data_IF_202147375572
#
_entry.id   IF_202147375572
#
_cell.length_a   1.000
_cell.length_b   1.000
_cell.length_c   1.000
_cell.angle_alpha   90.00
_cell.angle_beta   90.00
_cell.angle_gamma   90.00
#
_symmetry.space_group_name_H-M   'P 1'
#
loop_
_entity.id
_entity.type
_entity.pdbx_description
1 polymer ?
#
# COMPACT_ATOMS: atom_id res chain seq x y z
N UNK A 1 -33.26 11.13 4.84
CA UNK A 1 -32.45 10.78 3.58
C UNK A 1 -31.88 9.38 3.94
N UNK A 2 -32.09 8.58 2.78
CA UNK A 2 -31.62 7.38 2.82
C UNK A 2 -30.34 7.35 3.66
N UNK A 3 -30.21 5.73 4.49
CA UNK A 3 -29.02 5.73 5.53
C UNK A 3 -28.87 4.04 4.86
N UNK A 4 -27.34 4.15 5.35
CA UNK A 4 -27.39 2.34 5.36
C UNK A 4 -26.50 1.92 6.36
N UNK A 5 -26.48 0.90 7.20
CA UNK A 5 -25.61 0.20 8.08
C UNK A 5 -25.43 -1.04 7.86
N UNK A 6 -24.41 -1.64 7.55
CA UNK A 6 -24.30 -2.48 7.70
C UNK A 6 -22.55 -2.86 8.02
N UNK A 7 -22.47 -4.71 8.41
CA UNK A 7 -20.98 -4.96 8.89
C UNK A 7 -20.84 -5.46 7.44
N UNK A 8 -19.14 -5.20 7.25
CA UNK A 8 -18.26 -4.85 6.21
C UNK A 8 -17.09 -5.93 6.28
N UNK A 9 -16.38 -6.44 5.52
CA UNK A 9 -14.95 -7.19 5.77
C UNK A 9 -14.31 -6.85 4.36
N UNK A 10 -13.31 -6.22 5.05
CA UNK A 10 -12.33 -5.35 4.10
C UNK A 10 -11.12 -6.78 3.30
N UNK A 11 -10.19 -6.57 2.46
CA UNK A 11 -9.44 -7.08 1.50
C UNK A 11 -8.71 -7.81 2.52
N UNK A 12 -8.37 -7.20 3.17
CA UNK A 12 -7.41 -7.76 4.60
C UNK A 12 -8.02 -8.88 5.33
N UNK A 13 -9.47 -8.86 5.89
CA UNK A 13 -10.00 -9.75 6.74
C UNK A 13 -10.44 -8.97 7.87
N UNK A 14 -9.86 -7.73 8.13
CA UNK A 14 -10.84 -7.15 8.82
C UNK A 14 -12.28 -6.46 9.03
N UNK A 15 -12.81 -6.85 9.71
CA UNK A 15 -14.19 -7.08 10.11
C UNK A 15 -14.58 -5.74 10.69
N UNK A 16 -15.64 -4.87 10.36
CA UNK A 16 -16.39 -3.36 11.20
C UNK A 16 -17.37 -3.14 10.31
N UNK A 17 -18.06 -2.00 11.17
CA UNK A 17 -19.15 -1.79 11.06
C UNK A 17 -19.31 -0.12 10.15
N UNK A 18 -19.86 -0.35 9.06
CA UNK A 18 -20.14 1.17 8.23
C UNK A 18 -21.50 1.97 8.15
N UNK A 19 -21.65 3.39 8.55
CA UNK A 19 -22.45 3.63 8.12
C UNK A 19 -22.52 4.71 7.06
N UNK A 20 -23.35 4.63 6.24
CA UNK A 20 -23.39 5.75 4.55
C UNK A 20 -25.04 6.12 4.52
N UNK A 21 -24.55 7.72 4.02
CA UNK A 21 -25.62 8.35 3.13
C UNK A 21 -25.43 8.50 1.98
N UNK A 22 -26.38 9.19 1.28
CA UNK A 22 -26.51 9.38 -0.34
C UNK A 22 -26.06 8.61 -1.08
N UNK A 23 -26.58 7.58 -1.23
CA UNK A 23 -25.90 6.50 -1.54
C UNK A 23 -26.15 6.38 -3.20
N UNK A 24 -25.62 5.72 -3.81
CA UNK A 24 -25.48 5.12 -5.43
C UNK A 24 -24.79 4.16 -5.22
N UNK A 25 -25.83 3.25 -6.48
CA UNK A 25 -25.11 1.53 -6.46
C UNK A 25 -25.13 1.65 -8.13
N UNK A 26 -23.93 0.81 -8.67
CA UNK A 26 -23.15 0.55 -9.39
C UNK A 26 -23.21 -1.39 -9.87
N UNK A 27 -23.13 -1.88 -10.66
CA UNK A 27 -23.37 -3.66 -10.35
C UNK A 27 -22.51 -3.73 -9.53
N UNK A 28 -21.10 -3.73 -9.37
CA UNK A 28 -20.49 -4.59 -8.07
C UNK A 28 -20.44 -3.56 -7.21
N UNK A 29 -20.93 -2.39 -6.48
CA UNK A 29 -19.94 -1.62 -5.96
C UNK A 29 -21.52 -0.48 -5.70
N UNK A 30 -21.45 -0.79 -4.03
CA UNK A 30 -21.82 0.72 -3.70
C UNK A 30 -21.23 1.86 -3.47
N UNK A 31 -21.24 3.00 -3.27
CA UNK A 31 -20.73 4.02 -2.69
C UNK A 31 -21.75 5.45 -2.07
N UNK A 32 -20.94 5.91 -0.98
CA UNK A 32 -21.56 7.07 -0.18
C UNK A 32 -20.82 7.70 0.83
N UNK A 33 -21.41 8.71 1.65
CA UNK A 33 -20.62 9.03 2.25
C UNK A 33 -20.89 8.95 4.00
N UNK A 34 -19.71 8.68 4.24
CA UNK A 34 -19.45 7.84 5.56
C UNK A 34 -19.73 8.87 6.62
N UNK A 35 -20.72 8.79 7.49
CA UNK A 35 -21.24 9.75 8.61
C UNK A 35 -19.93 9.89 9.74
N UNK A 36 -18.83 9.11 9.69
CA UNK A 36 -17.22 9.26 10.83
C UNK A 36 -16.50 9.94 10.14
N UNK A 37 -16.89 10.26 9.06
CA UNK A 37 -15.41 10.59 8.14
C UNK A 37 -15.62 11.68 7.41
N UNK A 38 -17.27 12.51 6.76
CA UNK A 38 -17.81 12.83 5.92
C UNK A 38 -16.60 12.98 4.54
N UNK A 39 -16.38 11.67 4.50
CA UNK A 39 -15.74 11.55 2.86
C UNK A 39 -16.84 9.99 2.06
N UNK A 40 -16.60 10.66 1.02
CA UNK A 40 -17.06 9.41 0.37
C UNK A 40 -16.05 8.16 0.32
N UNK A 41 -17.04 7.53 0.09
CA UNK A 41 -16.37 5.62 0.07
C UNK A 41 -17.30 4.84 -0.35
N UNK A 42 -16.21 4.29 -1.10
CA UNK A 42 -16.80 2.59 -2.16
C UNK A 42 -16.73 1.33 -1.21
N UNK A 43 -17.54 0.15 -1.71
CA UNK A 43 -17.56 -0.56 -0.59
C UNK A 43 -18.00 -1.85 -2.44
N UNK A 44 -17.55 -2.80 -2.19
CA UNK A 44 -17.81 -4.16 -2.86
C UNK A 44 -19.19 -4.76 -1.88
N UNK A 45 -20.15 -4.94 -3.02
CA UNK A 45 -21.28 -5.61 -2.43
C UNK A 45 -21.28 -7.08 -1.87
N UNK A 46 -20.63 -8.12 -2.15
CA UNK A 46 -19.92 -9.09 -1.99
C UNK A 46 -19.24 -9.51 -0.95
N UNK A 47 -18.93 -8.06 0.04
CA UNK A 47 -18.21 -8.14 1.38
C UNK A 47 -19.26 -7.93 2.28
N UNK A 48 -20.17 -7.16 1.96
CA UNK A 48 -21.10 -7.09 2.63
C UNK A 48 -22.14 -7.78 3.64
N UNK A 49 -21.08 -8.53 4.69
CA UNK A 49 -21.57 -9.45 5.46
C UNK A 49 -23.40 -9.38 5.94
N UNK A 50 -23.50 -8.45 6.75
CA UNK A 50 -25.47 -8.22 6.90
C UNK A 50 -25.47 -6.75 6.98
N UNK A 51 -26.53 -6.61 6.40
CA UNK A 51 -27.67 -4.65 6.56
C UNK A 51 -28.05 -5.15 7.68
N UNK A 52 -28.35 -3.48 8.48
CA UNK A 52 -28.84 -2.83 9.22
C UNK A 52 -30.30 -2.29 9.83
N UNK A 53 -30.87 -1.95 10.36
CA UNK A 53 -31.70 -0.75 10.44
C UNK A 53 -31.58 0.38 11.23
N UNK A 54 -30.24 -0.34 12.02
CA UNK A 54 -29.26 1.28 12.72
C UNK A 54 -27.83 0.91 12.95
N UNK A 55 -27.47 1.37 13.33
CA UNK A 55 -26.08 1.49 13.62
C UNK A 55 -25.61 0.78 15.02
N UNK A 56 -26.58 1.22 16.07
CA UNK A 56 -26.32 0.09 17.40
C UNK A 56 -26.75 -1.17 16.98
N UNK A 57 -27.23 -1.79 16.43
CA UNK A 57 -27.73 -2.87 16.02
C UNK A 57 -26.44 -3.55 15.08
N UNK A 58 -26.20 -3.05 14.19
CA UNK A 58 -24.93 -3.23 13.44
C UNK A 58 -23.89 -3.40 14.51
N UNK A 59 -23.13 -2.62 15.19
CA UNK A 59 -22.50 -2.66 16.35
C UNK A 59 -22.44 -3.89 16.99
N UNK A 60 -23.76 -4.11 17.76
CA UNK A 60 -24.05 -5.13 19.14
C UNK A 60 -23.81 -6.45 17.67
N UNK A 61 -24.12 -6.33 16.67
CA UNK A 61 -23.87 -7.71 16.22
C UNK A 61 -22.44 -7.95 15.08
N UNK A 62 -21.70 -7.22 15.64
CA UNK A 62 -20.30 -7.35 14.68
C UNK A 62 -19.32 -7.91 15.31
N UNK A 63 -19.25 -8.41 16.38
CA UNK A 63 -18.93 -9.49 17.41
C UNK A 63 -18.94 -10.68 16.97
N UNK A 64 -19.93 -10.57 16.56
CA UNK A 64 -20.87 -12.23 16.04
C UNK A 64 -19.84 -12.59 14.68
N UNK A 65 -19.38 -11.84 13.78
CA UNK A 65 -19.28 -12.13 12.46
C UNK A 65 -16.77 -12.22 13.06
N UNK A 66 -17.21 -13.77 12.64
CA UNK A 66 -15.81 -14.32 12.67
C UNK A 66 -15.02 -14.37 10.95
N UNK A 67 -13.61 -13.25 11.28
CA UNK A 67 -13.07 -13.41 10.08
C UNK A 67 -12.83 -14.64 8.99
N UNK A 68 -12.84 -15.88 9.65
CA UNK A 68 -12.25 -17.22 9.43
C UNK A 68 -13.05 -17.82 8.15
N UNK A 69 -14.72 -17.35 8.53
CA UNK A 69 -15.68 -17.64 7.94
C UNK A 69 -15.78 -16.94 6.69
N UNK A 70 -15.22 -16.05 6.12
CA UNK A 70 -15.04 -15.23 4.94
C UNK A 70 -13.70 -15.08 4.71
N UNK A 71 -12.71 -15.97 4.47
CA UNK A 71 -11.54 -16.05 4.23
C UNK A 71 -11.35 -16.20 2.80
N UNK A 72 -12.45 -16.56 1.96
CA UNK A 72 -12.83 -16.73 0.47
C UNK A 72 -12.89 -15.26 0.10
N UNK A 73 -13.61 -14.04 0.83
CA UNK A 73 -13.69 -13.11 0.33
C UNK A 73 -12.07 -12.04 0.49
N UNK A 74 -11.68 -12.59 1.31
CA UNK A 74 -9.80 -12.07 1.48
C UNK A 74 -8.93 -12.25 0.66
N UNK A 75 -7.92 -11.31 0.74
CA UNK A 75 -6.51 -11.87 0.17
C UNK A 75 -5.71 -11.96 1.19
N UNK A 76 -5.54 -13.74 1.21
CA UNK A 76 -4.36 -14.74 1.82
C UNK A 76 -2.87 -13.61 1.10
N UNK A 77 -2.40 -12.69 1.79
CA UNK A 77 -1.15 -11.92 2.04
C UNK A 77 -0.20 -12.90 2.63
N UNK A 78 0.17 -14.04 1.73
CA UNK A 78 1.25 -14.68 2.56
C UNK A 78 2.69 -13.42 3.67
N UNK A 79 3.34 -14.26 3.98
CA UNK A 79 4.14 -13.44 4.99
C UNK A 79 5.26 -12.76 3.53
N UNK A 80 5.19 -11.18 4.35
CA UNK A 80 6.26 -10.50 3.30
C UNK A 80 7.41 -10.31 3.85
N UNK A 81 8.16 -10.85 2.94
CA UNK A 81 9.60 -11.16 2.57
C UNK A 81 10.55 -9.83 3.30
N UNK A 82 11.12 -10.20 3.85
CA UNK A 82 11.99 -9.11 4.18
C UNK A 82 13.29 -9.27 3.19
N UNK A 83 12.76 -7.64 2.67
CA UNK A 83 14.08 -7.80 1.84
C UNK A 83 14.65 -6.03 1.46
N UNK A 84 15.64 -5.85 1.16
CA UNK A 84 16.49 -4.34 1.07
C UNK A 84 16.16 -4.07 -0.18
N UNK A 85 15.07 -3.47 -0.41
CA UNK A 85 14.90 -2.37 -1.62
C UNK A 85 15.43 -1.06 -2.19
N UNK A 86 16.02 -1.26 -3.05
CA UNK A 86 16.44 0.11 -3.91
C UNK A 86 15.50 0.07 -5.04
N UNK A 87 15.56 1.39 -5.15
CA UNK A 87 14.89 2.25 -6.47
C UNK A 87 15.88 3.42 -7.09
N UNK A 88 15.82 3.33 -8.35
CA UNK A 88 16.70 4.01 -9.41
C UNK A 88 15.78 5.06 -10.24
N UNK A 89 16.23 6.47 -9.96
CA UNK A 89 15.51 7.90 -10.56
C UNK A 89 16.86 8.50 -11.44
N UNK A 90 16.48 9.22 -12.60
CA UNK A 90 17.81 9.90 -13.14
C UNK A 90 18.31 9.19 -13.71
N UNK A 91 18.25 8.08 -14.05
CA UNK A 91 19.35 7.10 -15.19
C UNK A 91 18.24 6.65 -16.74
N UNK A 92 19.05 6.95 -17.64
CA UNK A 92 18.72 6.36 -19.03
C UNK A 92 18.59 5.04 -19.18
N UNK A 93 18.26 4.37 -20.01
CA UNK A 93 17.20 3.18 -19.45
C UNK A 93 19.06 2.21 -19.54
N UNK A 94 19.72 2.21 -20.52
CA UNK A 94 21.20 1.34 -20.44
C UNK A 94 21.66 1.71 -18.90
N UNK A 95 21.86 2.73 -18.30
CA UNK A 95 22.57 2.49 -17.16
C UNK A 95 21.34 1.88 -15.87
N UNK A 96 19.94 2.33 -16.57
CA UNK A 96 19.65 1.64 -15.54
C UNK A 96 19.43 0.44 -14.92
N UNK A 97 19.11 -0.38 -16.43
CA UNK A 97 19.24 -2.07 -17.01
C UNK A 97 20.46 -2.52 -15.99
N UNK A 98 21.48 -1.58 -16.51
CA UNK A 98 22.94 -2.23 -15.61
C UNK A 98 22.93 -2.15 -14.39
N UNK A 99 22.63 -1.27 -13.27
CA UNK A 99 22.25 -1.01 -12.19
C UNK A 99 21.19 -2.14 -11.57
N UNK A 100 20.24 -2.53 -12.03
CA UNK A 100 19.07 -3.58 -11.76
C UNK A 100 19.74 -4.95 -11.66
N UNK A 101 20.37 -4.86 -12.76
CA UNK A 101 21.20 -5.96 -12.96
C UNK A 101 21.88 -6.73 -11.73
N UNK A 102 23.03 -5.74 -11.47
CA UNK A 102 24.06 -5.56 -10.44
C UNK A 102 23.14 -5.71 -9.01
N UNK A 103 21.99 -5.05 -8.99
CA UNK A 103 21.26 -5.16 -7.76
C UNK A 103 20.56 -6.72 -7.11
N UNK A 104 20.09 -6.95 -8.52
CA UNK A 104 19.37 -8.51 -8.66
C UNK A 104 20.07 -9.70 -8.32
N UNK A 105 21.76 -9.46 -8.94
CA UNK A 105 23.13 -10.16 -8.19
C UNK A 105 23.21 -10.53 -6.79
N UNK A 106 23.55 -8.91 -6.36
CA UNK A 106 22.93 -9.53 -4.78
C UNK A 106 22.32 -9.23 -4.23
N UNK A 107 21.12 -9.73 -4.79
CA UNK A 107 19.67 -10.03 -4.20
C UNK A 107 18.87 -9.27 -3.34
N UNK A 108 19.31 -7.55 -4.16
CA UNK A 108 18.28 -6.71 -3.75
C UNK A 108 17.31 -6.41 -4.48
N UNK A 109 16.04 -6.32 -3.86
CA UNK A 109 14.93 -6.02 -4.55
C UNK A 109 14.41 -4.54 -5.29
N UNK A 110 15.22 -4.55 -6.68
CA UNK A 110 14.51 -3.30 -7.18
C UNK A 110 13.57 -2.75 -6.97
N UNK A 111 12.44 -1.77 -6.53
CA UNK A 111 11.58 -1.27 -6.89
C UNK A 111 10.88 0.04 -7.83
N UNK A 112 10.17 0.00 -8.43
CA UNK A 112 9.87 1.16 -9.66
C UNK A 112 9.85 2.73 -9.06
N UNK A 113 9.47 2.61 -7.47
CA UNK A 113 8.42 3.95 -6.87
C UNK A 113 8.98 3.93 -5.58
N UNK A 114 9.22 4.87 -4.41
CA UNK A 114 9.90 5.18 -3.24
C UNK A 114 8.94 4.63 -2.69
N UNK A 115 8.94 3.43 -2.38
CA UNK A 115 7.88 2.78 -1.09
C UNK A 115 7.88 3.00 0.29
N UNK A 116 7.04 2.48 1.28
CA UNK A 116 7.43 2.64 2.37
C UNK A 116 8.60 1.95 3.27
N UNK A 117 8.65 0.79 2.35
CA UNK A 117 9.58 -0.24 3.15
C UNK A 117 11.25 0.32 1.96
N UNK A 118 11.18 1.16 1.06
CA UNK A 118 12.28 1.34 0.60
C UNK A 118 13.28 1.79 1.48
N UNK A 119 14.68 0.77 1.40
CA UNK A 119 15.93 1.39 2.05
C UNK A 119 16.66 2.09 1.34
N UNK A 120 16.65 2.11 -0.07
CA UNK A 120 18.24 2.82 -0.67
C UNK A 120 17.24 3.35 -2.05
N UNK A 121 17.63 5.06 -2.39
CA UNK A 121 17.00 5.49 -3.82
C UNK A 121 18.50 5.63 -4.43
N UNK A 122 18.94 4.81 -5.42
CA UNK A 122 20.12 5.69 -5.98
C UNK A 122 19.74 6.68 -7.09
N UNK A 123 19.98 7.90 -7.45
CA UNK A 123 19.98 9.14 -7.84
C UNK A 123 20.90 8.93 -8.88
N UNK A 124 21.01 9.58 -10.54
CA UNK A 124 21.78 9.40 -11.57
C UNK A 124 21.27 11.10 -11.78
N UNK A 125 21.53 11.44 -13.34
CA UNK A 125 21.98 12.80 -13.48
C UNK A 125 20.76 13.52 -14.17
N UNK A 126 19.46 12.79 -14.10
CA UNK A 126 18.62 13.11 -14.20
C UNK A 126 17.16 13.36 -13.52
N UNK A 127 17.51 12.92 -11.97
CA UNK A 127 16.77 12.66 -10.84
C UNK A 127 16.02 14.04 -10.48
N UNK A 128 14.69 13.78 -10.54
CA UNK A 128 13.88 14.59 -10.48
C UNK A 128 13.33 14.75 -9.10
N UNK A 129 12.63 16.04 -8.43
CA UNK A 129 12.85 16.56 -7.11
C UNK A 129 11.88 16.12 -6.62
N UNK A 130 11.17 14.91 -7.03
CA UNK A 130 9.50 14.51 -6.39
C UNK A 130 9.97 13.30 -6.09
N UNK A 131 10.79 12.45 -6.52
CA UNK A 131 10.95 11.16 -5.78
C UNK A 131 12.20 11.28 -4.81
N UNK A 132 13.30 12.21 -5.12
CA UNK A 132 14.08 12.63 -3.68
C UNK A 132 13.49 13.03 -2.44
N UNK A 133 12.47 14.07 -2.69
CA UNK A 133 11.79 15.01 -1.56
C UNK A 133 11.01 13.62 -0.72
N UNK A 134 10.25 12.74 -1.78
CA UNK A 134 9.30 11.30 -1.15
C UNK A 134 10.43 10.50 -0.28
N UNK A 135 11.90 10.24 -0.94
CA UNK A 135 12.52 9.68 0.22
C UNK A 135 13.03 10.39 1.41
N UNK A 136 13.50 11.57 1.28
CA UNK A 136 13.68 12.45 2.32
C UNK A 136 12.65 12.28 3.26
N UNK A 137 11.47 11.82 2.73
CA UNK A 137 10.21 12.15 3.83
C UNK A 137 9.98 10.89 4.41
N UNK A 138 10.20 9.83 3.66
CA UNK A 138 10.79 8.49 4.87
C UNK A 138 11.59 7.95 5.67
N UNK A 139 12.80 8.94 5.33
CA UNK A 139 14.27 8.27 5.91
C UNK A 139 14.98 7.24 4.72
N UNK A 140 14.39 7.07 3.55
CA UNK A 140 15.54 6.43 2.74
C UNK A 140 16.61 7.11 2.75
N UNK A 141 17.57 6.31 2.80
CA UNK A 141 18.94 6.41 1.93
C UNK A 141 19.03 7.03 0.89
N UNK A 142 19.60 8.24 0.81
CA UNK A 142 19.74 8.72 -0.81
C UNK A 142 21.20 8.16 -1.29
N UNK A 143 21.76 7.98 -2.27
CA UNK A 143 22.96 8.00 -2.86
C UNK A 143 22.75 8.54 -4.45
N UNK A 144 24.08 8.50 -4.74
CA UNK A 144 24.71 8.35 -6.53
C UNK A 144 25.07 7.07 -6.81
N UNK A 145 25.17 7.26 -7.98
CA UNK A 145 25.46 5.71 -8.51
C UNK A 145 27.16 5.40 -8.39
N UNK A 146 28.31 5.99 -8.30
CA UNK A 146 29.31 5.43 -7.25
C UNK A 146 29.46 5.28 -6.11
N UNK A 147 28.63 5.51 -5.16
CA UNK A 147 28.19 5.21 -3.65
C UNK A 147 27.56 3.94 -3.97
N UNK A 148 26.31 3.91 -4.53
CA UNK A 148 25.67 2.49 -4.77
C UNK A 148 26.81 1.31 -5.59
N UNK A 149 27.91 1.61 -6.18
CA UNK A 149 28.60 0.52 -6.19
C UNK A 149 29.57 0.40 -5.31
N UNK A 150 29.77 1.33 -4.82
CA UNK A 150 30.85 1.17 -3.15
C UNK A 150 30.03 0.47 -2.18
N UNK A 151 28.67 0.90 -2.20
CA UNK A 151 27.81 -0.19 -1.04
C UNK A 151 27.67 -1.43 -0.97
N UNK A 152 27.89 -1.71 -2.65
CA UNK A 152 27.38 -3.34 -3.15
C UNK A 152 28.75 -3.76 -3.18
N UNK A 153 30.14 -3.32 -3.16
CA UNK A 153 31.15 -4.12 -2.99
C UNK A 153 31.68 -3.95 -1.09
N UNK A 154 31.26 -3.21 -0.92
CA UNK A 154 32.12 -3.28 0.74
C UNK A 154 30.74 -3.60 2.04
N UNK A 155 29.54 -3.39 1.59
CA UNK A 155 28.18 -3.36 2.38
C UNK A 155 28.14 -1.88 3.26
N UNK A 156 28.68 -0.92 2.86
CA UNK A 156 29.12 0.31 3.83
C UNK A 156 28.77 1.39 2.29
N UNK A 157 27.69 2.00 3.60
CA UNK A 157 27.36 3.28 2.83
C UNK A 157 28.35 4.62 3.09
N UNK A 158 29.04 5.23 2.09
CA UNK A 158 29.53 6.53 2.18
C UNK A 158 29.70 7.51 2.66
N UNK A 159 29.74 7.98 3.42
CA UNK A 159 29.87 9.18 3.93
C UNK A 159 30.47 10.11 3.13
N UNK A 160 29.67 11.37 2.91
CA UNK A 160 29.38 12.34 1.61
C UNK A 160 31.17 12.54 1.47
#
# INVERSE_FOLDING_TARGET
MEELHFVYINANGRIGVHSIQSISYSENHIQGICKNTDRIKTFRKDRILKQYDSPEQAIQECASFLPENYSHLTKQSGPKKNTFDVCFTGFKKADKERLVDKANEQGLTVRTSVTQSLQMLCCGYNAGPSKVSAARMKGTIIIDEPGFIHFLETGEIPDE
#
